data_IF_050023680182
#
_entry.id   IF_050023680182
#
_cell.length_a   1.000
_cell.length_b   1.000
_cell.length_c   1.000
_cell.angle_alpha   90.00
_cell.angle_beta   90.00
_cell.angle_gamma   90.00
#
_symmetry.space_group_name_H-M   'P 1'
#
loop_
_entity.id
_entity.type
_entity.pdbx_description
1 polymer ?
#
# COMPACT_ATOMS: atom_id res chain seq x y z
N UNK A 1 -5.96 16.62 7.03
CA UNK A 1 -4.74 16.78 7.18
C UNK A 1 -4.33 17.85 5.98
N UNK A 2 -4.81 17.85 4.52
CA UNK A 2 -4.36 18.96 3.57
C UNK A 2 -4.90 20.02 3.56
N UNK A 3 -6.07 20.62 4.14
CA UNK A 3 -6.66 21.78 4.54
C UNK A 3 -5.61 22.29 5.44
N UNK A 4 -5.27 21.87 6.35
CA UNK A 4 -4.14 22.36 7.57
C UNK A 4 -2.88 22.65 6.56
N UNK A 5 -2.05 22.08 5.95
CA UNK A 5 -1.03 21.93 5.30
C UNK A 5 -1.29 23.52 4.84
N UNK A 6 -2.06 23.83 3.79
CA UNK A 6 -2.32 24.45 2.75
C UNK A 6 -2.37 25.85 3.53
N UNK A 7 -3.23 25.36 5.02
CA UNK A 7 -3.72 27.01 5.38
C UNK A 7 -1.88 27.02 6.07
N UNK A 8 -0.88 26.56 6.48
CA UNK A 8 0.20 26.67 6.65
C UNK A 8 1.29 26.85 5.81
N UNK A 9 0.89 26.45 4.50
CA UNK A 9 1.70 27.21 3.42
C UNK A 9 2.84 25.84 2.83
N UNK A 10 2.09 24.71 3.97
CA UNK A 10 3.61 23.87 3.91
C UNK A 10 2.99 22.84 2.16
N UNK A 11 4.30 22.46 1.97
CA UNK A 11 4.19 21.68 0.78
C UNK A 11 3.10 20.42 0.48
N UNK A 12 1.97 20.05 -0.33
CA UNK A 12 1.36 19.06 -0.60
C UNK A 12 1.71 17.86 -1.00
N UNK A 13 3.14 18.11 -1.53
CA UNK A 13 4.21 16.64 -2.07
C UNK A 13 4.62 16.32 -0.93
N UNK A 14 4.85 17.14 -0.03
CA UNK A 14 5.58 16.74 1.58
C UNK A 14 4.31 15.64 1.87
N UNK A 15 3.45 15.84 2.03
CA UNK A 15 1.91 15.40 2.87
C UNK A 15 2.14 14.11 2.27
N UNK A 16 2.11 14.06 0.82
CA UNK A 16 1.87 12.80 -0.11
C UNK A 16 2.65 11.75 -0.16
N UNK A 17 4.24 12.33 0.02
CA UNK A 17 5.10 11.90 0.38
C UNK A 17 5.35 10.75 1.50
N UNK A 18 5.37 11.78 2.60
CA UNK A 18 5.28 10.98 3.99
C UNK A 18 4.10 10.21 4.64
N UNK A 19 2.72 10.31 3.86
CA UNK A 19 1.65 9.30 3.80
C UNK A 19 1.85 8.10 2.89
N UNK A 20 2.51 8.29 1.64
CA UNK A 20 2.83 7.08 0.42
C UNK A 20 3.87 6.56 1.49
N UNK A 21 4.70 6.98 1.84
CA UNK A 21 6.31 5.96 2.78
C UNK A 21 5.58 5.23 3.68
N UNK A 22 4.93 5.98 4.65
CA UNK A 22 3.97 5.04 5.80
C UNK A 22 3.33 3.93 5.45
N UNK A 23 2.14 4.46 4.51
CA UNK A 23 1.84 3.15 3.51
C UNK A 23 2.44 1.97 3.61
N UNK A 24 3.41 1.99 2.70
CA UNK A 24 4.28 1.65 1.91
C UNK A 24 4.92 0.59 2.96
N UNK A 25 5.53 1.13 4.13
CA UNK A 25 6.16 0.53 5.25
C UNK A 25 5.36 -0.34 5.77
N UNK A 26 4.10 0.08 6.05
CA UNK A 26 3.01 -0.66 7.17
C UNK A 26 2.21 -1.39 6.31
N UNK A 27 2.73 -2.27 4.74
CA UNK A 27 2.06 -2.84 4.15
C UNK A 27 2.05 -4.23 3.77
N UNK A 28 3.37 -4.37 5.12
CA UNK A 28 3.22 -6.34 5.20
C UNK A 28 2.99 -6.73 6.24
N UNK A 29 2.31 -5.88 6.67
CA UNK A 29 1.28 -6.29 7.92
C UNK A 29 0.48 -7.68 7.95
N UNK A 30 -0.06 -8.93 8.68
CA UNK A 30 0.25 -10.26 8.20
C UNK A 30 -1.69 -10.01 6.97
N UNK A 31 -2.54 -8.77 7.53
CA UNK A 31 -3.98 -9.02 6.73
C UNK A 31 -2.90 -7.70 5.38
N UNK A 32 -1.87 -7.86 5.57
CA UNK A 32 -1.46 -6.56 4.42
C UNK A 32 -1.65 -7.75 2.72
N UNK A 33 -1.99 -6.72 1.76
CA UNK A 33 -2.29 -7.42 0.50
C UNK A 33 -1.02 -8.65 0.24
N UNK A 34 0.56 -8.23 0.29
CA UNK A 34 1.73 -8.55 -0.31
C UNK A 34 1.78 -9.98 0.88
N UNK A 35 1.61 -9.62 1.74
CA UNK A 35 1.94 -11.09 2.91
C UNK A 35 0.91 -12.16 2.70
N UNK A 36 -0.46 -11.96 2.31
CA UNK A 36 -1.06 -12.82 2.11
C UNK A 36 -1.04 -13.41 0.87
N UNK A 37 -0.84 -12.44 0.01
CA UNK A 37 -0.10 -13.14 -1.56
C UNK A 37 0.81 -14.13 -1.82
N UNK A 38 2.05 -13.73 -1.20
CA UNK A 38 3.12 -14.68 -0.75
C UNK A 38 2.73 -15.55 0.38
N UNK A 39 1.89 -15.60 1.41
CA UNK A 39 1.44 -16.60 2.06
C UNK A 39 0.31 -18.16 1.00
N UNK A 40 -0.47 -17.60 0.31
CA UNK A 40 -1.52 -17.82 -0.66
C UNK A 40 -0.20 -18.88 -1.82
N UNK A 41 0.32 -17.99 -2.22
CA UNK A 41 1.23 -18.75 -3.22
C UNK A 41 2.38 -19.86 -3.04
N UNK A 42 2.54 -19.26 -1.70
CA UNK A 42 3.54 -20.58 -1.48
C UNK A 42 2.87 -21.69 -0.52
N UNK A 43 1.71 -21.62 -0.07
CA UNK A 43 1.00 -22.43 1.50
C UNK A 43 1.55 -22.21 2.78
N UNK A 44 1.96 -20.99 3.08
CA UNK A 44 2.67 -20.92 4.08
C UNK A 44 1.52 -19.70 4.99
N UNK A 45 1.53 -19.71 6.24
CA UNK A 45 0.68 -18.93 7.05
C UNK A 45 1.26 -17.67 7.23
N UNK A 46 0.44 -16.41 6.90
CA UNK A 46 0.92 -15.00 6.86
C UNK A 46 1.18 -14.57 8.21
N UNK A 47 1.16 -15.09 9.36
CA UNK A 47 2.35 -14.94 10.66
C UNK A 47 3.39 -15.12 10.55
N UNK A 48 3.78 -16.80 9.55
CA UNK A 48 5.10 -16.71 9.84
C UNK A 48 5.86 -16.01 8.93
N UNK A 49 5.26 -15.37 8.09
CA UNK A 49 6.16 -14.46 7.29
C UNK A 49 6.18 -13.15 8.08
N UNK A 50 5.44 -12.79 8.48
CA UNK A 50 4.96 -11.21 9.61
C UNK A 50 6.04 -11.41 10.69
N UNK A 51 5.75 -12.35 11.37
CA UNK A 51 6.24 -12.07 12.71
C UNK A 51 7.50 -11.91 13.14
N UNK A 52 8.73 -12.84 12.25
CA UNK A 52 10.03 -12.45 12.43
C UNK A 52 10.17 -11.00 11.82
N UNK A 53 9.63 -10.56 10.80
CA UNK A 53 9.88 -9.58 10.34
C UNK A 53 9.43 -8.08 10.92
N UNK A 54 8.77 -8.25 12.52
CA UNK A 54 8.82 -6.93 13.43
C UNK A 54 9.84 -6.49 13.45
N UNK A 55 11.36 -6.50 13.57
CA UNK A 55 11.99 -5.59 13.88
C UNK A 55 12.48 -5.27 12.36
N UNK A 56 12.42 -5.24 11.49
CA UNK A 56 12.31 -4.95 10.20
C UNK A 56 11.28 -3.73 10.16
N UNK A 57 9.79 -3.99 10.15
CA UNK A 57 9.18 -3.02 10.32
C UNK A 57 9.22 -2.14 11.37
N UNK A 58 9.79 -2.12 12.14
CA UNK A 58 10.10 -1.26 13.60
C UNK A 58 10.84 -0.37 12.90
N UNK A 59 12.08 -0.82 11.90
CA UNK A 59 13.05 -0.01 11.79
C UNK A 59 12.56 0.67 10.34
N UNK A 60 11.85 0.21 9.34
CA UNK A 60 10.82 0.67 8.83
C UNK A 60 10.30 2.05 9.20
N UNK A 61 9.45 2.05 10.08
CA UNK A 61 9.00 3.05 10.93
C UNK A 61 9.67 3.69 11.15
N UNK A 62 10.70 3.63 11.79
CA UNK A 62 12.01 4.53 12.41
C UNK A 62 12.43 5.33 11.53
N UNK A 63 12.64 5.19 10.25
CA UNK A 63 13.77 5.47 9.12
C UNK A 63 12.34 6.34 8.23
N UNK A 64 11.39 5.83 8.31
CA UNK A 64 10.01 6.60 7.50
C UNK A 64 9.61 8.23 8.54
N UNK A 65 9.62 7.95 10.01
CA UNK A 65 9.68 9.07 10.64
C UNK A 65 10.86 10.10 10.94
N UNK A 66 12.09 9.45 10.41
CA UNK A 66 13.52 10.28 10.03
C UNK A 66 12.95 10.60 9.18
N UNK A 67 12.30 10.64 8.04
CA UNK A 67 11.96 11.09 6.62
C UNK A 67 11.20 12.01 7.15
N UNK A 68 9.98 12.19 7.51
CA UNK A 68 8.89 13.03 7.77
C UNK A 68 9.70 13.97 8.93
N UNK A 69 10.51 13.83 9.87
CA UNK A 69 10.97 14.90 10.59
C UNK A 69 12.42 15.67 9.50
N UNK A 70 13.09 15.13 8.80
CA UNK A 70 14.35 16.28 7.86
C UNK A 70 12.81 16.78 6.80
N UNK A 71 11.87 16.11 6.10
CA UNK A 71 11.08 16.73 5.67
C UNK A 71 10.72 18.29 6.24
N UNK A 72 10.10 18.07 7.42
CA UNK A 72 9.51 19.10 8.40
C UNK A 72 10.32 20.19 8.64
N UNK A 73 11.35 19.78 8.96
CA UNK A 73 12.53 20.55 9.11
C UNK A 73 13.14 21.78 8.02
N UNK A 74 13.17 20.84 6.82
CA UNK A 74 12.99 21.57 5.39
C UNK A 74 11.87 22.24 5.40
N UNK A 75 10.86 22.38 5.31
CA UNK A 75 9.68 22.85 4.95
C UNK A 75 9.49 24.16 6.42
N UNK A 76 9.94 24.09 7.68
CA UNK A 76 10.03 24.76 8.19
C UNK A 76 11.40 26.21 7.88
N UNK A 77 12.44 25.39 7.40
CA UNK A 77 13.63 26.17 6.92
C UNK A 77 12.54 27.45 5.53
N UNK A 78 11.91 26.43 4.84
CA UNK A 78 11.32 27.28 3.59
C UNK A 78 10.30 28.58 3.82
N UNK A 79 9.37 28.04 4.91
CA UNK A 79 8.39 28.60 5.60
C UNK A 79 8.64 30.17 6.49
N UNK A 80 10.08 30.23 7.29
CA UNK A 80 10.33 30.99 8.54
C UNK A 80 9.49 30.72 9.19
N UNK A 81 9.57 31.84 10.42
CA UNK A 81 8.80 31.56 11.85
C UNK A 81 7.72 32.27 10.89
N UNK A 82 6.28 30.93 11.54
CA UNK A 82 4.89 31.57 11.31
C UNK A 82 4.83 32.62 12.76
N UNK A 83 4.51 33.79 12.02
CA UNK A 83 4.27 34.89 13.41
C UNK A 83 3.12 34.69 13.60
N UNK A 84 2.80 34.06 15.03
CA UNK A 84 1.03 34.02 15.57
C UNK A 84 0.29 34.78 15.32
N UNK A 85 0.74 36.26 14.83
CA UNK A 85 -0.13 37.29 14.16
C UNK A 85 -1.23 37.05 13.02
N UNK A 86 0.09 36.27 12.00
CA UNK A 86 -0.52 36.02 10.97
C UNK A 86 -1.38 34.77 10.90
N UNK A 87 -1.81 34.16 12.11
CA UNK A 87 -2.57 33.08 11.99
C UNK A 87 -4.15 33.72 13.31
N UNK A 88 -3.72 34.47 13.26
CA UNK A 88 -5.25 35.70 14.43
C UNK A 88 -6.40 36.04 12.96
N UNK A 89 -5.49 36.61 12.21
CA UNK A 89 -6.62 37.44 11.14
C UNK A 89 -7.48 36.92 9.95
N UNK A 90 -7.53 35.41 10.56
CA UNK A 90 -8.51 34.84 9.69
C UNK A 90 -10.00 34.66 10.13
N UNK A 91 -9.93 35.12 11.19
CA UNK A 91 -11.54 35.05 11.47
C UNK A 91 -12.62 36.73 11.59
N UNK A 92 -11.87 37.11 10.52
CA UNK A 92 -12.70 38.30 10.41
C UNK A 92 -12.46 38.71 8.75
N UNK A 93 -13.34 37.98 8.17
CA UNK A 93 -13.36 38.09 6.30
C UNK A 93 -12.88 38.87 5.57
N UNK A 94 -11.83 39.30 5.77
CA UNK A 94 -10.07 39.98 4.97
C UNK A 94 -9.91 39.07 3.77
N UNK A 95 -9.77 38.92 3.09
CA UNK A 95 -9.11 39.14 1.56
C UNK A 95 -7.65 38.75 2.10
N UNK A 96 -7.61 37.17 1.85
CA UNK A 96 -6.07 36.20 1.67
C UNK A 96 -5.28 37.13 0.77
N UNK A 97 -4.13 38.09 1.14
CA UNK A 97 -3.75 38.75 0.07
C UNK A 97 -2.56 38.37 -0.14
N UNK A 98 -1.94 37.02 0.26
CA UNK A 98 -0.61 36.49 0.42
C UNK A 98 -0.54 34.64 0.16
N UNK A 99 -1.09 34.79 -0.70
CA UNK A 99 -1.08 33.41 -1.90
C UNK A 99 0.06 33.49 -1.95
N UNK A 100 1.17 32.53 -1.97
CA UNK A 100 3.36 32.96 -2.36
C UNK A 100 2.74 32.60 -3.84
N UNK A 101 4.01 34.00 -4.70
CA UNK A 101 4.06 34.31 -5.93
C UNK A 101 4.16 32.63 -6.54
N UNK A 102 4.01 31.93 -5.95
CA UNK A 102 4.82 30.28 -6.66
C UNK A 102 3.78 29.66 -7.23
N UNK A 103 2.40 29.89 -7.44
CA UNK A 103 1.02 29.45 -8.03
C UNK A 103 1.02 30.37 -9.25
N UNK A 104 1.77 31.76 -9.71
CA UNK A 104 1.65 32.12 -11.25
C UNK A 104 2.77 31.23 -12.38
N UNK A 105 2.04 29.97 -12.29
CA UNK A 105 2.47 29.52 -13.20
C UNK A 105 1.28 29.57 -14.54
N UNK A 106 1.53 30.09 -15.79
CA UNK A 106 0.29 30.54 -16.91
C UNK A 106 -0.56 31.24 -16.80
N UNK A 107 -0.81 32.28 -16.73
CA UNK A 107 -2.46 32.83 -16.63
C UNK A 107 -2.71 32.21 -18.16
N UNK A 108 -4.19 31.43 -18.18
CA UNK A 108 -4.73 30.85 -19.18
C UNK A 108 -5.18 32.59 -20.31
N UNK A 109 -4.69 32.02 -21.45
CA UNK A 109 -5.22 32.90 -22.43
C UNK A 109 -7.00 33.54 -22.59
N UNK A 110 -7.22 34.76 -22.56
CA UNK A 110 -8.88 35.08 -22.39
C UNK A 110 -8.93 34.42 -23.66
N UNK A 111 -10.02 32.95 -24.16
CA UNK A 111 -10.93 32.74 -25.11
C UNK A 111 -11.37 31.48 -24.72
N UNK A 112 -10.37 30.29 -23.91
CA UNK A 112 -11.32 29.28 -23.58
C UNK A 112 -12.87 29.50 -22.56
N UNK A 113 -13.80 29.33 -22.85
CA UNK A 113 -14.75 29.36 -22.20
C UNK A 113 -14.78 27.43 -21.69
N UNK A 114 -13.81 27.14 -20.62
CA UNK A 114 -13.61 25.27 -20.09
C UNK A 114 -15.31 25.65 -19.21
N UNK A 115 -16.35 25.04 -20.34
CA UNK A 115 -17.45 24.61 -19.11
C UNK A 115 -17.26 23.36 -18.27
N UNK A 116 -17.56 23.69 -16.66
CA UNK A 116 -17.30 22.79 -16.09
C UNK A 116 -18.80 21.93 -15.68
N UNK A 117 -18.71 20.81 -17.66
CA UNK A 117 -20.10 20.04 -17.02
C UNK A 117 -19.05 19.11 -16.17
N UNK A 118 -20.01 18.16 -15.09
CA UNK A 118 -19.85 17.31 -13.86
C UNK A 118 -20.02 16.45 -14.67
N UNK A 119 -19.32 15.08 -14.68
CA UNK A 119 -19.56 13.74 -15.76
C UNK A 119 -18.80 13.46 -16.20
N UNK A 120 -17.95 12.25 -15.58
CA UNK A 120 -16.70 11.29 -16.48
C UNK A 120 -16.12 11.58 -17.04
N UNK A 121 -14.68 12.06 -16.31
CA UNK A 121 -13.46 12.23 -16.72
C UNK A 121 -13.28 11.17 -17.47
N UNK A 122 -13.10 10.61 -18.79
CA UNK A 122 -12.80 10.19 -19.25
C UNK A 122 -11.06 10.28 -19.76
N UNK A 123 -10.20 9.92 -19.40
CA UNK A 123 -8.72 10.62 -20.41
C UNK A 123 -8.46 9.77 -21.36
N UNK A 124 -8.81 10.32 -22.02
CA UNK A 124 -8.58 9.85 -23.80
C UNK A 124 -6.80 10.02 -23.75
N UNK A 125 -5.50 9.47 -23.57
CA UNK A 125 -4.53 9.78 -23.87
C UNK A 125 -4.63 8.42 -25.08
N UNK A 126 -4.04 9.09 -26.46
CA UNK A 126 -4.06 8.55 -28.22
C UNK A 126 -4.40 6.99 -28.10
N UNK A 127 -5.41 6.25 -28.87
CA UNK A 127 -5.30 5.16 -29.77
C UNK A 127 -4.98 4.22 -29.04
N UNK A 128 -5.68 3.50 -28.42
CA UNK A 128 -5.56 2.01 -27.58
C UNK A 128 -6.93 1.95 -26.87
N UNK A 129 -7.80 0.23 -27.29
CA UNK A 129 -9.09 0.09 -26.75
C UNK A 129 -9.38 0.83 -25.20
N UNK A 130 -11.05 0.90 -25.34
CA UNK A 130 -11.16 1.25 -23.86
C UNK A 130 -11.06 0.21 -22.91
N UNK A 131 -10.07 0.84 -22.10
CA UNK A 131 -9.70 0.21 -20.79
C UNK A 131 -11.08 -0.01 -19.92
N UNK A 132 -11.42 -1.56 -20.18
CA UNK A 132 -12.77 -1.55 -19.56
C UNK A 132 -12.75 -1.42 -17.96
N UNK A 133 -13.70 -1.28 -17.41
CA UNK A 133 -14.12 -0.68 -16.18
C UNK A 133 -13.82 -1.63 -15.06
N UNK A 134 -13.07 -2.49 -15.64
CA UNK A 134 -13.14 -3.77 -14.52
C UNK A 134 -11.51 -3.88 -14.26
N UNK A 135 -10.62 -2.89 -14.29
CA UNK A 135 -9.36 -2.59 -13.58
C UNK A 135 -8.99 -1.53 -12.51
N UNK A 136 -10.43 -1.23 -11.97
CA UNK A 136 -10.51 -0.18 -10.55
C UNK A 136 -10.39 -1.24 -10.03
N UNK A 137 -9.30 -1.09 -8.83
CA UNK A 137 -9.39 -2.03 -7.51
C UNK A 137 -10.60 -1.74 -7.09
N UNK A 138 -11.55 -2.65 -6.63
CA UNK A 138 -12.66 -2.42 -5.37
C UNK A 138 -12.17 -1.89 -4.61
N UNK A 139 -11.15 -1.80 -3.78
CA UNK A 139 -10.39 -1.53 -2.55
C UNK A 139 -10.37 0.68 -2.76
N UNK A 140 -10.68 0.75 -3.93
CA UNK A 140 -10.58 2.15 -4.27
C UNK A 140 -12.31 2.85 -4.51
N UNK A 141 -12.86 2.02 -4.93
CA UNK A 141 -14.09 2.43 -4.99
C UNK A 141 -14.74 2.46 -3.61
N UNK A 142 -14.56 1.83 -2.44
CA UNK A 142 -14.70 1.37 -0.80
C UNK A 142 -13.90 2.88 -0.34
N UNK A 143 -12.67 3.32 -0.82
CA UNK A 143 -12.21 4.54 -0.64
C UNK A 143 -12.76 5.72 -1.41
N UNK A 144 -12.90 5.56 -2.19
CA UNK A 144 -13.84 7.03 -2.77
C UNK A 144 -15.17 7.10 -2.15
N UNK A 145 -16.19 6.29 -2.24
CA UNK A 145 -17.02 6.41 -1.01
C UNK A 145 -17.04 6.79 0.60
N UNK A 146 -15.67 6.27 1.14
CA UNK A 146 -15.35 6.90 2.28
C UNK A 146 -14.67 8.24 1.96
N UNK A 147 -14.90 8.91 1.51
CA UNK A 147 -14.78 10.35 1.41
C UNK A 147 -16.24 11.00 2.05
N UNK A 148 -16.67 10.80 2.74
CA UNK A 148 -16.82 11.07 3.96
C UNK A 148 -18.22 11.92 3.62
N UNK A 149 -19.49 12.49 4.05
CA UNK A 149 -20.64 13.07 4.39
C UNK A 149 -20.46 13.04 5.56
N UNK A 150 -20.14 14.39 6.20
CA UNK A 150 -20.31 13.87 7.70
C UNK A 150 -22.13 13.72 8.44
N UNK A 151 -22.71 13.80 7.53
CA UNK A 151 -23.95 13.60 7.77
C UNK A 151 -24.90 12.19 7.39
N UNK A 152 -23.78 11.53 7.00
CA UNK A 152 -24.27 10.12 6.67
C UNK A 152 -25.10 9.68 7.77
N UNK A 153 -26.20 8.64 7.28
CA UNK A 153 -27.08 7.42 8.21
C UNK A 153 -26.51 6.48 8.69
N UNK A 154 -25.30 6.43 8.40
CA UNK A 154 -24.34 5.13 8.94
C UNK A 154 -23.69 5.67 10.34
N UNK A 155 -23.54 6.80 10.36
CA UNK A 155 -22.92 7.47 11.68
C UNK A 155 -23.47 7.26 12.90
N UNK A 156 -21.99 6.55 13.47
CA UNK A 156 -22.90 5.89 14.73
C UNK A 156 -21.90 6.55 15.85
N UNK A 157 -22.17 7.79 15.88
CA UNK A 157 -20.81 8.19 17.06
C UNK A 157 -20.72 7.97 18.11
N UNK A 158 -22.34 7.43 18.99
CA UNK A 158 -22.44 6.74 20.32
C UNK A 158 -21.44 5.90 20.43
N UNK A 159 -21.22 4.85 19.41
CA UNK A 159 -20.70 2.94 19.36
C UNK A 159 -19.06 3.78 18.91
N UNK A 160 -18.63 4.74 19.15
CA UNK A 160 -16.97 4.83 18.25
C UNK A 160 -15.94 4.15 19.59
N UNK A 161 -16.96 4.12 21.14
CA UNK A 161 -15.61 3.40 21.83
C UNK A 161 -15.25 2.23 21.46
N UNK A 162 -16.92 2.02 21.61
CA UNK A 162 -17.10 0.26 21.26
C UNK A 162 -16.29 -0.38 19.99
N UNK A 163 -16.50 0.56 18.98
CA UNK A 163 -15.87 0.54 17.46
C UNK A 163 -14.30 0.19 17.42
N UNK A 164 -13.37 1.47 18.23
CA UNK A 164 -12.19 1.25 18.46
C UNK A 164 -12.19 0.15 19.06
N UNK A 165 -12.65 -0.23 20.68
CA UNK A 165 -12.17 -1.39 21.10
C UNK A 165 -12.71 -2.48 20.40
N UNK A 166 -13.11 -3.11 19.60
CA UNK A 166 -13.46 -4.52 18.83
C UNK A 166 -12.31 -4.08 17.71
N UNK A 167 -11.80 -3.04 16.77
CA UNK A 167 -10.75 -3.22 15.93
C UNK A 167 -9.42 -3.10 16.77
N UNK A 168 -9.19 -2.81 18.07
CA UNK A 168 -7.99 -2.99 18.75
C UNK A 168 -8.10 -4.35 19.06
N UNK A 169 -9.24 -4.91 19.72
CA UNK A 169 -9.33 -6.31 19.90
C UNK A 169 -8.70 -7.19 18.96
N UNK A 170 -9.06 -6.97 17.57
CA UNK A 170 -9.30 -7.79 16.63
C UNK A 170 -8.10 -7.69 16.30
N UNK A 171 -7.01 -6.37 16.29
CA UNK A 171 -5.40 -6.07 15.58
C UNK A 171 -4.48 -7.12 16.89
N UNK A 172 -5.04 -7.04 18.13
CA UNK A 172 -4.32 -7.45 19.07
C UNK A 172 -4.31 -8.99 18.77
N UNK A 173 -5.51 -9.27 18.20
CA UNK A 173 -6.02 -11.09 18.12
C UNK A 173 -4.81 -11.56 16.86
N UNK A 174 -4.87 -10.50 15.48
CA UNK A 174 -3.77 -11.09 14.91
C UNK A 174 -2.45 -10.93 14.91
N UNK A 175 -2.26 -9.63 15.69
CA UNK A 175 -0.65 -10.27 16.15
C UNK A 175 -0.27 -11.53 17.06
N UNK A 176 -1.15 -11.61 17.74
CA UNK A 176 -1.12 -12.84 18.84
C UNK A 176 -1.24 -14.43 18.05
N UNK A 177 -1.28 -14.20 17.13
CA UNK A 177 -1.70 -15.65 16.18
C UNK A 177 -2.58 -16.17 17.14
N UNK A 178 -3.24 -16.44 18.07
CA UNK A 178 -4.18 -17.29 18.93
C UNK A 178 -5.26 -18.17 18.15
N UNK A 179 -5.75 -17.83 17.18
CA UNK A 179 -6.66 -17.80 15.96
C UNK A 179 -6.50 -17.41 14.68
N UNK A 180 -6.91 -18.58 13.58
CA UNK A 180 -6.59 -18.31 12.29
C UNK A 180 -7.38 -16.90 11.52
N UNK A 181 -6.80 -16.59 11.38
CA UNK A 181 -6.57 -15.21 10.28
C UNK A 181 -8.10 -14.80 10.02
N UNK A 182 -8.63 -15.34 8.99
CA UNK A 182 -10.27 -15.52 8.78
C UNK A 182 -11.41 -15.64 10.19
N UNK A 183 -11.09 -16.76 10.96
CA UNK A 183 -11.84 -16.63 12.19
C UNK A 183 -11.98 -15.34 12.92
N UNK A 184 -10.78 -14.53 13.06
CA UNK A 184 -10.80 -13.19 13.64
C UNK A 184 -11.61 -12.48 13.05
N UNK A 185 -11.57 -12.16 11.86
CA UNK A 185 -11.99 -11.34 10.57
C UNK A 185 -13.49 -11.66 10.25
N UNK A 186 -14.06 -13.01 10.61
CA UNK A 186 -15.21 -13.39 10.40
C UNK A 186 -16.30 -12.85 11.39
N UNK A 187 -15.08 -12.78 12.81
CA UNK A 187 -16.20 -12.36 14.00
C UNK A 187 -16.35 -11.77 14.09
N UNK A 188 -14.92 -10.61 14.04
CA UNK A 188 -14.85 -9.59 14.32
C UNK A 188 -16.38 -8.11 12.86
N UNK A 189 -16.01 -8.77 12.08
CA UNK A 189 -16.83 -8.06 11.21
C UNK A 189 -18.49 -8.65 11.72
N UNK A 190 -18.57 -9.88 11.73
CA UNK A 190 -20.28 -9.98 12.23
C UNK A 190 -20.55 -9.38 13.56
N UNK A 191 -19.63 -8.93 14.80
CA UNK A 191 -20.19 -8.35 15.85
C UNK A 191 -20.20 -6.78 15.34
N UNK A 192 -19.85 -6.04 14.29
CA UNK A 192 -19.09 -5.19 14.21
C UNK A 192 -20.97 -4.83 13.40
N UNK A 193 -21.00 -5.58 12.74
CA UNK A 193 -22.54 -5.83 11.77
C UNK A 193 -23.31 -6.16 12.88
N UNK A 194 -23.79 -6.53 13.90
CA UNK A 194 -24.72 -6.73 14.79
C UNK A 194 -24.78 -5.36 15.48
N UNK A 195 -23.99 -4.57 15.88
CA UNK A 195 -24.20 -3.89 16.82
C UNK A 195 -24.34 -2.51 16.56
N UNK A 196 -23.31 -2.48 15.35
CA UNK A 196 -24.07 -1.27 14.55
C UNK A 196 -25.21 -1.01 13.42
N UNK A 197 -25.65 -2.08 13.20
CA UNK A 197 -27.11 -2.33 12.31
C UNK A 197 -27.78 -3.06 13.14
N UNK A 198 -29.33 -2.55 13.64
CA UNK A 198 -30.57 -3.54 14.38
C UNK A 198 -30.80 -4.43 13.59
N UNK A 199 -30.99 -4.06 12.04
CA UNK A 199 -32.06 -4.74 11.76
C UNK A 199 -31.36 -5.33 10.77
N UNK A 200 -31.79 -7.22 10.61
CA UNK A 200 -31.60 -8.18 9.72
C UNK A 200 -31.44 -7.19 7.66
N UNK A 201 -32.72 -6.42 7.32
CA UNK A 201 -32.77 -5.82 6.66
C UNK A 201 -31.44 -4.71 6.53
N UNK A 202 -31.20 -3.86 7.63
CA UNK A 202 -30.21 -3.17 7.02
C UNK A 202 -28.37 -3.63 7.37
N UNK A 203 -28.72 -4.32 7.64
CA UNK A 203 -27.37 -5.64 7.84
C UNK A 203 -27.16 -5.91 5.91
N UNK A 204 -28.42 -6.52 5.98
CA UNK A 204 -27.84 -7.08 4.68
C UNK A 204 -27.88 -5.88 3.27
N UNK A 205 -28.01 -5.17 3.32
CA UNK A 205 -27.91 -4.11 2.77
C UNK A 205 -26.82 -3.07 2.80
N UNK A 206 -25.85 -2.92 4.22
CA UNK A 206 -24.63 -3.43 3.99
C UNK A 206 -23.68 -3.75 3.75
N UNK A 207 -24.02 -5.21 3.46
CA UNK A 207 -23.33 -6.33 2.62
C UNK A 207 -23.58 -6.43 1.50
N UNK A 208 -24.68 -5.98 1.45
CA UNK A 208 -24.73 -5.79 -0.50
C UNK A 208 -24.23 -4.21 -1.11
N UNK A 209 -24.03 -3.62 -0.02
CA UNK A 209 -23.60 -2.51 -0.96
C UNK A 209 -21.75 -2.95 -0.98
N UNK A 210 -21.13 -3.29 -0.08
CA UNK A 210 -19.76 -3.59 0.06
C UNK A 210 -19.61 -5.00 -1.13
N UNK A 211 -20.66 -6.00 -1.96
CA UNK A 211 -20.49 -6.65 -2.21
C UNK A 211 -19.83 -6.60 -3.63
N UNK A 212 -19.93 -5.93 -4.38
CA UNK A 212 -19.02 -5.19 -5.71
C UNK A 212 -17.48 -5.09 -5.13
N UNK A 213 -16.96 -5.01 -4.41
CA UNK A 213 -15.67 -4.75 -3.34
C UNK A 213 -14.93 -6.33 -3.06
N UNK A 214 -15.93 -7.07 -2.39
CA UNK A 214 -15.76 -8.00 -1.82
C UNK A 214 -15.54 -9.22 -2.65
N UNK A 215 -16.70 -8.98 -3.98
CA UNK A 215 -16.73 -10.18 -5.45
C UNK A 215 -15.21 -9.68 -5.93
N UNK A 216 -15.02 -8.72 -6.14
CA UNK A 216 -13.46 -8.31 -6.91
C UNK A 216 -12.67 -8.49 -6.22
N UNK A 217 -12.14 -8.93 -5.17
CA UNK A 217 -11.05 -8.95 -4.46
C UNK A 217 -11.19 -10.51 -4.45
N UNK A 218 -12.47 -11.35 -4.31
CA UNK A 218 -12.44 -12.67 -3.68
C UNK A 218 -12.20 -13.27 -5.51
N UNK A 219 -12.45 -12.96 -6.66
CA UNK A 219 -12.48 -13.67 -8.15
C UNK A 219 -11.25 -13.30 -8.46
N UNK A 220 -10.18 -12.39 -8.00
CA UNK A 220 -8.71 -12.00 -8.18
C UNK A 220 -8.32 -13.29 -7.18
N UNK A 221 -8.59 -13.70 -6.12
CA UNK A 221 -7.23 -14.34 -5.48
C UNK A 221 -8.20 -15.60 -6.35
N UNK A 222 -9.35 -15.96 -6.54
CA UNK A 222 -9.55 -17.66 -7.49
C UNK A 222 -9.22 -17.50 -8.78
N UNK A 223 -8.86 -16.35 -9.10
CA UNK A 223 -7.61 -16.27 -10.59
C UNK A 223 -6.61 -16.45 -10.25
N UNK A 224 -6.06 -15.90 -9.57
CA UNK A 224 -4.72 -16.40 -8.99
C UNK A 224 -4.62 -17.67 -8.53
N UNK A 225 -5.37 -18.42 -7.97
CA UNK A 225 -5.26 -19.65 -7.32
C UNK A 225 -5.63 -20.69 -8.78
N UNK A 226 -5.44 -20.17 -9.47
CA UNK A 226 -6.16 -21.15 -10.79
C UNK A 226 -4.85 -21.02 -11.46
N UNK A 227 -3.93 -19.90 -11.44
CA UNK A 227 -3.22 -19.75 -12.01
C UNK A 227 -1.67 -20.38 -11.65
N UNK A 228 -1.62 -20.58 -10.19
CA UNK A 228 -0.84 -21.04 -9.29
C UNK A 228 -0.74 -22.98 -9.29
N UNK A 229 -1.79 -23.21 -9.05
CA UNK A 229 -2.86 -24.38 -9.85
C UNK A 229 -2.38 -25.22 -11.05
N UNK A 230 -2.13 -24.57 -12.03
CA UNK A 230 -2.01 -24.68 -13.56
C UNK A 230 -0.50 -24.60 -13.48
N UNK A 231 -0.04 -23.72 -12.82
CA UNK A 231 1.52 -23.60 -12.94
C UNK A 231 2.23 -24.90 -12.44
N UNK A 232 1.95 -24.88 -11.14
CA UNK A 232 2.19 -26.32 -10.23
C UNK A 232 2.33 -27.50 -11.03
N UNK A 233 0.87 -27.28 -11.21
CA UNK A 233 -0.18 -29.00 -11.85
C UNK A 233 0.91 -29.32 -13.37
N UNK A 234 1.61 -28.66 -14.00
CA UNK A 234 1.69 -28.52 -15.68
C UNK A 234 3.46 -28.86 -15.08
N UNK A 235 3.91 -28.73 -14.37
CA UNK A 235 5.41 -28.91 -13.78
C UNK A 235 6.41 -27.85 -14.17
N UNK A 236 5.52 -26.78 -14.89
CA UNK A 236 6.08 -25.43 -15.37
C UNK A 236 6.66 -24.86 -14.01
N UNK A 237 6.81 -24.34 -13.38
CA UNK A 237 7.56 -23.81 -11.97
C UNK A 237 8.65 -24.99 -11.89
N UNK A 238 8.64 -26.23 -11.64
CA UNK A 238 10.25 -26.81 -11.79
C UNK A 238 10.66 -26.90 -13.00
N UNK A 239 10.18 -26.30 -14.16
CA UNK A 239 11.44 -26.43 -15.10
C UNK A 239 11.46 -25.31 -15.25
N UNK A 240 11.16 -24.07 -15.05
CA UNK A 240 11.46 -22.84 -14.53
C UNK A 240 12.67 -22.58 -13.72
N UNK A 241 12.50 -23.02 -12.43
CA UNK A 241 13.41 -23.78 -11.17
C UNK A 241 14.46 -24.13 -12.05
N UNK A 242 14.66 -24.96 -12.47
CA UNK A 242 15.78 -25.92 -12.97
C UNK A 242 16.57 -24.95 -14.01
N UNK A 243 15.99 -24.40 -14.69
CA UNK A 243 16.57 -22.98 -15.97
C UNK A 243 17.27 -22.20 -15.00
N UNK A 244 16.05 -21.48 -14.23
CA UNK A 244 17.09 -20.85 -13.35
C UNK A 244 18.25 -21.18 -12.23
N UNK A 245 18.48 -21.93 -12.11
CA UNK A 245 19.23 -22.82 -11.58
C UNK A 245 20.14 -22.88 -12.10
N UNK A 246 20.34 -23.91 -13.54
CA UNK A 246 21.44 -23.89 -14.25
C UNK A 246 21.91 -22.89 -15.04
N UNK A 247 21.38 -21.62 -15.50
CA UNK A 247 21.83 -20.19 -15.74
C UNK A 247 22.41 -19.88 -14.46
N UNK A 248 21.98 -19.69 -13.27
CA UNK A 248 22.84 -18.81 -12.32
C UNK A 248 23.88 -19.44 -12.12
N UNK A 249 24.65 -18.56 -12.29
CA UNK A 249 26.41 -19.06 -11.34
C UNK A 249 26.02 -19.47 -9.55
N UNK A 250 26.63 -20.62 -9.57
CA UNK A 250 26.58 -21.60 -8.41
C UNK A 250 26.83 -20.70 -7.24
N UNK A 251 27.82 -19.62 -7.70
CA UNK A 251 28.10 -18.83 -5.83
C UNK A 251 27.11 -17.47 -5.45
N UNK A 252 26.06 -17.74 -6.97
CA UNK A 252 25.14 -16.96 -6.11
C UNK A 252 23.78 -17.51 -5.63
N UNK A 253 23.38 -18.42 -5.78
CA UNK A 253 22.31 -19.71 -5.41
C UNK A 253 21.90 -19.66 -3.90
N UNK A 254 23.45 -19.50 -2.80
CA UNK A 254 23.26 -18.91 -1.44
C UNK A 254 22.41 -17.56 -1.24
N UNK A 255 22.54 -16.59 -2.35
CA UNK A 255 22.34 -15.53 -1.48
C UNK A 255 20.90 -15.06 -2.46
N UNK A 256 20.21 -16.34 -2.71
CA UNK A 256 18.75 -16.00 -3.52
C UNK A 256 17.69 -15.22 -2.86
N UNK A 257 17.82 -15.30 -1.23
CA UNK A 257 16.85 -14.48 -0.61
C UNK A 257 17.62 -13.11 -0.78
N UNK A 258 18.41 -12.28 -0.43
CA UNK A 258 18.32 -10.88 -0.16
C UNK A 258 18.50 -10.71 -2.16
N UNK A 259 19.01 -11.25 -2.90
CA UNK A 259 19.23 -10.75 -4.31
C UNK A 259 17.50 -11.18 -4.47
N UNK A 260 16.31 -11.74 -4.35
CA UNK A 260 14.84 -11.19 -4.10
C UNK A 260 14.56 -10.37 -3.30
N UNK A 261 14.65 -10.14 -2.22
CA UNK A 261 14.43 -9.02 -1.56
C UNK A 261 14.71 -7.96 -2.57
N UNK A 262 16.29 -7.55 -2.75
CA UNK A 262 17.09 -6.39 -3.68
C UNK A 262 15.86 -6.10 -5.03
N UNK A 263 15.43 -7.51 -5.74
CA UNK A 263 14.67 -7.51 -7.31
C UNK A 263 13.38 -6.75 -7.13
N UNK A 264 13.15 -7.39 -5.56
CA UNK A 264 10.94 -7.10 -5.70
C UNK A 264 11.19 -5.97 -5.02
N UNK A 265 11.91 -4.82 -4.57
CA UNK A 265 11.71 -3.08 -5.10
C UNK A 265 11.71 -2.48 -6.41
N UNK A 266 12.10 -3.11 -7.78
CA UNK A 266 12.12 -2.72 -9.23
C UNK A 266 10.97 -3.35 -9.79
N UNK A 267 10.48 -4.99 -9.63
CA UNK A 267 9.31 -5.90 -10.12
C UNK A 267 8.41 -5.22 -9.28
N UNK A 268 8.19 -5.31 -7.95
CA UNK A 268 6.22 -5.02 -7.73
C UNK A 268 6.47 -3.07 -7.70
N UNK A 269 7.45 -2.33 -8.60
CA UNK A 269 7.10 -1.27 -8.92
C UNK A 269 6.81 -1.02 -10.37
N UNK A 270 7.06 -1.90 -11.39
CA UNK A 270 6.63 -2.02 -12.91
C UNK A 270 5.77 -3.11 -13.07
N UNK A 271 5.31 -4.28 -12.15
CA UNK A 271 3.92 -5.07 -12.24
C UNK A 271 3.37 -4.93 -11.10
N UNK A 272 2.23 -5.51 -11.63
CA UNK A 272 1.12 -5.72 -9.98
C UNK A 272 1.92 -6.40 -8.71
N UNK A 273 1.46 -6.46 -7.73
CA UNK A 273 1.62 -7.49 -6.58
C UNK A 273 1.27 -8.76 -7.20
N UNK A 274 0.35 -9.10 -7.98
CA UNK A 274 -0.43 -10.58 -8.38
C UNK A 274 0.59 -11.10 -9.45
N UNK A 275 0.99 -10.32 -10.25
CA UNK A 275 2.03 -10.72 -11.18
C UNK A 275 3.51 -11.22 -10.75
N UNK A 276 3.77 -10.85 -9.62
CA UNK A 276 5.59 -11.24 -8.87
C UNK A 276 4.96 -11.87 -7.98
N UNK A 277 3.60 -12.07 -6.79
CA UNK A 277 3.47 -12.83 -6.08
C UNK A 277 2.99 -14.16 -6.62
N UNK A 278 1.96 -14.13 -7.38
CA UNK A 278 1.66 -15.85 -8.22
C UNK A 278 2.52 -16.27 -9.22
N UNK A 279 3.37 -15.24 -9.89
CA UNK A 279 3.77 -15.56 -10.94
C UNK A 279 5.44 -15.92 -10.55
N UNK A 280 6.02 -15.15 -10.01
CA UNK A 280 7.40 -14.87 -9.95
C UNK A 280 8.06 -15.84 -9.21
N UNK A 281 7.43 -15.16 -7.84
CA UNK A 281 7.83 -15.59 -6.38
C UNK A 281 7.87 -17.32 -6.50
N UNK A 282 6.95 -17.92 -6.58
CA UNK A 282 6.94 -19.05 -6.54
C UNK A 282 8.18 -20.18 -7.51
N UNK A 283 8.43 -19.30 -8.20
CA UNK A 283 9.57 -20.15 -9.05
C UNK A 283 11.11 -19.60 -8.56
N UNK A 284 11.01 -18.34 -7.94
CA UNK A 284 12.59 -17.86 -7.59
C UNK A 284 12.56 -18.86 -6.00
N UNK A 285 10.99 -19.24 -4.98
CA UNK A 285 11.38 -20.19 -4.31
C UNK A 285 11.80 -21.27 -4.02
N UNK A 286 11.02 -21.77 -5.18
CA UNK A 286 11.46 -23.44 -5.88
C UNK A 286 12.87 -23.51 -6.41
N UNK A 287 13.16 -22.39 -7.12
CA UNK A 287 14.63 -22.28 -7.17
C UNK A 287 16.25 -22.11 -6.17
N UNK A 288 15.32 -21.26 -4.89
CA UNK A 288 16.41 -21.48 -3.84
C UNK A 288 16.30 -22.62 -3.08
N UNK A 289 15.06 -23.42 -3.10
CA UNK A 289 15.12 -24.27 -1.92
C UNK A 289 15.75 -25.54 -3.10
N UNK A 290 16.71 -25.55 -4.10
CA UNK A 290 17.68 -26.15 -4.41
C UNK A 290 19.36 -25.62 -3.55
N UNK A 291 18.94 -24.69 -2.82
CA UNK A 291 20.50 -24.30 -2.62
C UNK A 291 19.56 -24.04 -0.85
N UNK A 292 18.93 -24.87 -0.10
CA UNK A 292 18.28 -24.54 1.47
C UNK A 292 17.67 -23.62 1.83
N UNK A 293 17.36 -22.94 1.00
CA UNK A 293 16.64 -21.35 1.70
C UNK A 293 15.60 -21.94 1.66
N UNK A 294 14.55 -21.52 2.40
CA UNK A 294 12.86 -22.47 3.08
C UNK A 294 12.49 -21.26 1.97
N UNK A 295 11.10 -21.89 1.73
CA UNK A 295 10.30 -20.57 0.88
C UNK A 295 9.33 -19.64 1.65
N UNK A 296 9.41 -19.78 2.84
CA UNK A 296 8.91 -18.53 4.05
C UNK A 296 9.95 -17.70 3.85
N UNK A 297 11.57 -17.66 4.23
CA UNK A 297 12.63 -17.08 3.84
C UNK A 297 12.22 -16.30 3.07
N UNK A 298 12.07 -16.87 1.70
CA UNK A 298 11.72 -15.66 0.09
C UNK A 298 10.80 -15.50 0.18
N UNK A 299 9.53 -15.54 0.91
CA UNK A 299 8.56 -14.44 1.10
C UNK A 299 8.58 -13.16 1.98
N UNK A 300 9.42 -13.36 3.31
CA UNK A 300 9.84 -12.29 3.76
C UNK A 300 10.63 -11.47 2.68
N UNK A 301 11.81 -12.12 2.16
CA UNK A 301 12.65 -11.09 1.71
C UNK A 301 12.45 -10.38 0.50
N UNK A 302 11.12 -10.95 0.01
CA UNK A 302 10.19 -10.18 -1.33
C UNK A 302 9.11 -9.40 -0.90
N UNK A 303 8.99 -9.38 0.43
CA UNK A 303 7.79 -8.27 1.14
C UNK A 303 8.68 -6.56 1.39
N UNK A 304 10.12 -7.15 1.60
CA UNK A 304 10.80 -5.56 1.85
C UNK A 304 10.99 -4.72 1.11
N UNK A 305 10.15 -5.22 -0.51
CA UNK A 305 9.71 -4.13 -1.62
C UNK A 305 8.80 -3.36 -1.38
N UNK A 306 7.62 -3.41 -0.63
CA UNK A 306 6.32 -3.17 -0.35
C UNK A 306 6.54 -1.58 -0.59
N UNK A 307 7.26 -0.89 0.58
CA UNK A 307 7.46 1.01 0.23
C UNK A 307 7.63 1.55 -0.71
N UNK A 308 8.27 0.80 -2.08
CA UNK A 308 8.73 1.29 -3.27
C UNK A 308 6.76 0.80 -4.09
N UNK A 309 6.68 -0.29 -3.70
CA UNK A 309 5.43 -0.49 -4.66
C UNK A 309 4.35 -0.09 -4.71
N UNK A 310 4.14 0.57 -3.40
CA UNK A 310 2.71 1.18 -3.17
C UNK A 310 2.78 2.79 -3.12
N UNK A 311 4.12 2.82 -4.14
CA UNK A 311 4.47 4.21 -5.01
C UNK A 311 4.21 4.40 -6.73
N UNK A 312 3.86 2.89 -6.89
CA UNK A 312 3.41 2.62 -8.61
C UNK A 312 2.77 3.20 -8.94
N UNK A 313 2.68 3.62 -10.33
CA UNK A 313 1.65 4.28 -11.05
C UNK A 313 0.28 3.42 -11.01
N UNK A 314 0.58 1.90 -10.82
CA UNK A 314 -0.06 0.94 -10.88
C UNK A 314 -1.13 0.72 -9.62
N UNK A 315 -1.08 1.36 -8.93
CA UNK A 315 -1.59 1.07 -7.44
C UNK A 315 -2.28 2.40 -7.48
N UNK A 316 -3.59 2.16 -7.51
CA UNK A 316 -4.34 3.14 -7.60
C UNK A 316 -4.66 3.99 -6.36
N UNK A 317 -4.38 3.81 -5.24
CA UNK A 317 -4.10 4.48 -4.20
C UNK A 317 -3.49 5.76 -4.06
N UNK A 318 -2.21 5.55 -4.66
CA UNK A 318 -1.42 6.42 -4.75
C UNK A 318 -2.02 7.79 -5.90
N UNK A 319 -2.77 7.22 -7.21
CA UNK A 319 -3.13 8.30 -8.24
C UNK A 319 -4.55 8.83 -7.01
N UNK A 320 -4.87 8.13 -6.52
CA UNK A 320 -6.25 8.75 -5.66
C UNK A 320 -5.37 10.12 -4.72
N UNK A 321 -4.30 9.04 -3.72
CA UNK A 321 -3.69 10.16 -2.96
C UNK A 321 -3.00 11.64 -3.78
N UNK A 322 -2.22 11.27 -4.73
CA UNK A 322 -1.63 12.38 -5.25
C UNK A 322 -3.25 13.42 -5.87
N UNK A 323 -3.92 13.03 -6.56
CA UNK A 323 -5.37 13.74 -6.74
C UNK A 323 -5.77 14.99 -6.11
N UNK A 324 -6.63 14.17 -4.99
CA UNK A 324 -6.83 14.69 -3.87
C UNK A 324 -5.96 16.29 -3.30
N UNK A 325 -4.61 15.48 -3.50
CA UNK A 325 -3.55 16.52 -2.86
C UNK A 325 -3.28 18.01 -3.92
N UNK A 326 -4.26 17.62 -4.94
CA UNK A 326 -3.42 18.39 -6.26
C UNK A 326 -1.91 18.34 -6.78
N UNK A 327 -1.37 17.56 -6.46
CA UNK A 327 0.22 16.86 -7.06
C UNK A 327 0.32 16.37 -7.99
N UNK A 328 1.19 16.58 -9.00
CA UNK A 328 1.77 16.26 -9.90
C UNK A 328 2.30 14.88 -9.27
N UNK A 329 1.90 13.58 -9.90
CA UNK A 329 2.64 12.23 -9.85
C UNK A 329 4.00 11.99 -10.06
N UNK A 330 4.89 12.33 -11.00
CA UNK A 330 6.37 12.85 -11.39
C UNK A 330 6.33 14.10 -9.81
N UNK A 331 6.30 14.67 -9.74
CA UNK A 331 6.93 15.50 -8.50
C UNK A 331 6.61 14.67 -7.23
N UNK A 332 5.52 13.58 -7.38
CA UNK A 332 5.38 13.40 -5.59
C UNK A 332 6.84 11.91 -5.94
N UNK A 333 7.02 11.20 -6.81
CA UNK A 333 7.81 10.36 -7.35
C UNK A 333 8.80 10.59 -6.92
N UNK A 334 9.30 12.20 -7.60
CA UNK A 334 10.72 12.37 -7.77
C UNK A 334 11.43 12.68 -6.24
N UNK A 335 10.43 12.96 -5.09
CA UNK A 335 10.42 12.95 -3.76
C UNK A 335 10.54 11.81 -2.94
N UNK A 336 9.63 10.59 -3.15
CA UNK A 336 9.31 9.34 -2.65
C UNK A 336 10.57 8.44 -3.01
N UNK A 337 10.35 8.23 -4.30
CA UNK A 337 10.75 6.77 -4.76
C UNK A 337 12.14 6.57 -4.04
N UNK A 338 13.38 7.31 -4.27
CA UNK A 338 14.83 7.17 -3.70
C UNK A 338 14.83 7.35 -1.74
N UNK A 339 13.71 7.67 -0.86
CA UNK A 339 13.38 7.56 -0.07
C UNK A 339 12.68 6.15 0.87
N UNK A 340 11.90 5.98 -0.40
CA UNK A 340 11.17 4.19 -0.20
C UNK A 340 12.33 3.34 -0.33
N UNK A 341 13.05 3.36 -1.55
CA UNK A 341 14.26 2.53 -1.61
C UNK A 341 14.77 2.35 -0.44
N UNK A 342 15.35 3.17 -0.12
CA UNK A 342 16.17 3.60 1.35
C UNK A 342 15.43 2.83 2.41
N UNK A 343 14.31 2.91 2.87
CA UNK A 343 12.93 1.90 4.05
C UNK A 343 13.34 0.69 3.26
N UNK A 344 12.69 0.01 2.10
CA UNK A 344 13.54 -1.05 1.57
C UNK A 344 14.25 -1.93 1.90
N UNK A 345 15.06 -1.26 1.78
CA UNK A 345 17.38 -1.90 1.50
C UNK A 345 17.04 -1.79 3.53
N UNK A 346 16.56 -0.77 4.16
CA UNK A 346 16.93 -1.25 5.53
C UNK A 346 16.39 -2.20 6.35
N UNK A 347 14.75 -2.32 5.90
CA UNK A 347 14.01 -3.48 6.17
C UNK A 347 14.35 -4.78 5.92
N UNK A 348 15.35 -4.83 4.68
CA UNK A 348 15.82 -6.22 4.03
C UNK A 348 17.03 -6.52 5.02
N UNK A 349 17.75 -5.16 5.63
CA UNK A 349 19.10 -5.24 5.80
C UNK A 349 18.57 -5.92 7.53
N UNK A 350 17.70 -5.15 7.94
CA UNK A 350 17.18 -5.44 9.32
C UNK A 350 16.88 -6.66 9.30
N UNK A 351 16.25 -7.66 8.37
CA UNK A 351 15.58 -8.85 8.11
C UNK A 351 16.95 -9.67 8.44
N UNK A 352 18.07 -9.49 7.67
CA UNK A 352 19.36 -10.12 7.47
C UNK A 352 19.82 -10.21 8.93
N UNK A 353 19.51 -8.83 9.57
CA UNK A 353 20.72 -8.98 10.50
C UNK A 353 19.89 -10.17 11.80
N UNK A 354 18.17 -9.95 11.96
CA UNK A 354 17.71 -10.51 12.80
C UNK A 354 17.34 -12.35 12.51
N UNK A 355 18.22 -12.59 11.38
CA UNK A 355 17.63 -13.83 10.92
C UNK A 355 16.71 -14.28 10.47
N UNK A 356 15.79 -13.44 10.58
CA UNK A 356 14.53 -13.55 9.80
C UNK A 356 14.15 -13.86 7.97
N UNK A 357 15.77 -13.05 6.87
CA UNK A 357 16.25 -13.63 5.65
C UNK A 357 17.36 -14.08 5.60
N UNK A 358 18.12 -15.26 5.69
CA UNK A 358 19.33 -15.76 5.46
C UNK A 358 19.98 -15.10 4.31
N UNK A 359 21.39 -14.12 4.75
CA UNK A 359 22.20 -13.81 4.12
C UNK A 359 22.64 -14.85 3.36
N UNK A 360 23.07 -15.83 3.75
CA UNK A 360 24.00 -16.51 3.16
C UNK A 360 23.43 -18.21 3.72
N UNK A 361 23.44 -18.86 2.41
CA UNK A 361 23.41 -20.65 3.51
C UNK A 361 24.38 -21.29 2.86
N UNK A 362 24.78 -21.94 3.82
CA UNK A 362 26.00 -22.93 3.23
C UNK A 362 25.41 -24.12 2.98
N UNK A 363 25.94 -24.60 2.08
CA UNK A 363 25.83 -25.88 1.28
C UNK A 363 26.76 -26.90 2.16
#
# INVERSE_FOLDING_TARGET
MLPIYLRLGMSPVVLTCVAGLMNGTLNIVPWGGPTVRAATALGLQPTDIFVPMLPALGAGIVVTLGFAWILGLQERRRLGRLDSEGLLVGADGGTLSTVPKIFRGAEPKPGARASLRTGNLVVVAGGHAPVSAASVDPADTAMADTMLDPERPTLRPKLIWFNLALTVAVMVLLVLDILPLPYVFMVGAGLALVINFRGIKEQASEIVAHAPSIVGVVSMVIAAGVLVCVLTGTVMVDAMATWITDVLPPVLGPFLAPITGVLSIPFTFFMSNDAFYFGILPVLAQSAANFGIDPVEMARASITGQPVHLQSPLVPAILLLVSLASVNLGDHHRKVLWRATIVSLVMLGVGILTGAVPFFVAQ
#
